data_IF_558353545465
#
_entry.id   IF_558353545465
#
_cell.length_a   1.000
_cell.length_b   1.000
_cell.length_c   1.000
_cell.angle_alpha   90.00
_cell.angle_beta   90.00
_cell.angle_gamma   90.00
#
_symmetry.space_group_name_H-M   'P 1'
#
loop_
_entity.id
_entity.type
_entity.pdbx_description
1 polymer ?
#
# COMPACT_ATOMS: atom_id res chain seq x y z
N UNK A 1 -12.31 14.61 3.76
CA UNK A 1 -10.87 14.80 2.52
C UNK A 1 -11.16 13.99 0.90
N UNK A 2 -11.92 14.45 0.69
CA UNK A 2 -12.96 13.92 -0.82
C UNK A 2 -11.99 12.63 -1.37
N UNK A 3 -11.13 12.29 -1.42
CA UNK A 3 -10.01 11.37 -2.25
C UNK A 3 -10.41 9.44 -1.31
N UNK A 4 -10.08 10.33 0.40
CA UNK A 4 -9.74 8.71 1.10
C UNK A 4 -11.40 8.34 1.40
N UNK A 5 -12.79 9.15 1.35
CA UNK A 5 -13.98 8.89 1.89
C UNK A 5 -14.25 8.01 0.53
N UNK A 6 -13.89 8.07 -1.02
CA UNK A 6 -13.96 7.20 -2.04
C UNK A 6 -13.36 6.00 -2.44
N UNK A 7 -11.88 6.34 -1.91
CA UNK A 7 -11.11 4.64 -1.72
C UNK A 7 -12.10 4.43 -0.97
N UNK A 8 -12.46 4.48 0.49
CA UNK A 8 -12.84 3.61 1.46
C UNK A 8 -14.13 3.26 1.05
N UNK A 9 -15.15 3.92 0.49
CA UNK A 9 -16.23 3.16 -0.22
C UNK A 9 -16.17 2.41 -1.26
N UNK A 10 -14.72 2.57 -2.14
CA UNK A 10 -15.19 1.37 -3.22
C UNK A 10 -14.32 0.13 -2.39
N UNK A 11 -13.49 0.31 -1.08
CA UNK A 11 -12.87 -0.59 -0.82
C UNK A 11 -14.15 -1.70 -0.09
N UNK A 12 -14.83 -0.85 0.30
CA UNK A 12 -16.74 -1.67 1.12
C UNK A 12 -17.29 -2.23 0.20
N UNK A 13 -17.19 -1.34 -0.71
CA UNK A 13 -18.04 -2.11 -1.93
C UNK A 13 -17.98 -2.96 -2.47
N UNK A 14 -16.85 -3.40 -2.94
CA UNK A 14 -16.29 -5.22 -3.75
C UNK A 14 -15.15 -5.44 -2.67
N UNK A 15 -15.61 -5.44 -1.13
CA UNK A 15 -15.05 -6.48 -0.13
C UNK A 15 -13.50 -6.40 -0.83
N UNK A 16 -12.65 -5.44 -0.60
CA UNK A 16 -11.52 -5.81 -1.25
C UNK A 16 -10.27 -6.37 0.10
N UNK A 17 -11.25 -5.65 0.93
CA UNK A 17 -10.29 -6.01 2.70
C UNK A 17 -11.28 -6.57 3.12
N UNK A 18 -10.88 -7.77 3.67
CA UNK A 18 -11.24 -8.35 5.03
C UNK A 18 -10.83 -9.22 6.18
N UNK A 19 -11.54 -9.28 7.24
CA UNK A 19 -11.10 -10.03 8.49
C UNK A 19 -9.81 -10.96 7.79
N UNK A 20 -9.07 -10.99 8.75
CA UNK A 20 -7.75 -12.19 8.65
C UNK A 20 -6.92 -12.17 7.22
N UNK A 21 -7.11 -11.27 6.29
CA UNK A 21 -6.19 -11.31 5.14
C UNK A 21 -4.87 -10.80 4.72
N UNK A 22 -4.40 -11.30 4.10
CA UNK A 22 -2.70 -10.70 3.77
C UNK A 22 -3.04 -10.16 2.55
N UNK A 23 -2.54 -8.59 2.13
CA UNK A 23 -2.49 -8.08 0.75
C UNK A 23 -0.77 -7.72 0.98
N UNK A 24 -0.39 -8.22 -0.21
CA UNK A 24 0.93 -7.60 -0.71
C UNK A 24 0.29 -6.04 -1.95
N UNK A 25 1.10 -5.21 -1.42
CA UNK A 25 0.89 -3.97 -2.34
C UNK A 25 1.77 -3.84 -3.17
N UNK A 26 2.06 -4.08 -4.49
CA UNK A 26 2.84 -3.63 -5.35
C UNK A 26 3.23 -2.22 -5.61
N UNK A 27 4.60 -1.59 -5.32
CA UNK A 27 5.70 -1.29 -5.14
C UNK A 27 6.27 -0.40 -6.12
N UNK A 28 5.92 0.70 -7.22
CA UNK A 28 6.96 0.71 -8.29
C UNK A 28 7.96 1.80 -7.85
N UNK A 29 7.69 2.24 -6.77
CA UNK A 29 8.37 3.34 -6.45
C UNK A 29 7.81 4.99 -6.70
N UNK A 30 6.77 4.17 -7.60
CA UNK A 30 5.85 6.06 -8.38
C UNK A 30 5.06 6.22 -6.31
N UNK A 31 4.37 7.23 -7.30
CA UNK A 31 3.34 8.28 -5.91
C UNK A 31 2.43 7.07 -6.43
N UNK A 32 2.04 6.61 -7.33
CA UNK A 32 0.51 6.30 -7.31
C UNK A 32 0.33 4.65 -6.19
N UNK A 33 1.42 3.74 -6.33
CA UNK A 33 1.32 2.72 -5.69
C UNK A 33 1.82 2.94 -4.06
N UNK A 34 2.60 3.89 -4.12
CA UNK A 34 2.75 4.66 -2.45
C UNK A 34 1.49 5.47 -2.11
N UNK A 35 0.76 6.17 -2.94
CA UNK A 35 -0.60 6.22 -2.11
C UNK A 35 -1.79 5.18 -2.12
N UNK A 36 -1.72 4.20 -2.74
CA UNK A 36 -2.27 2.83 -2.62
C UNK A 36 -2.15 1.87 -1.51
N UNK A 37 -0.77 2.16 -0.61
CA UNK A 37 -0.09 1.89 0.37
C UNK A 37 -0.83 2.57 1.16
N UNK A 38 -0.81 3.79 1.50
CA UNK A 38 -0.87 4.53 2.56
C UNK A 38 -2.46 4.99 3.01
N UNK A 39 -3.54 4.64 1.78
CA UNK A 39 -4.93 4.52 1.82
C UNK A 39 -5.46 2.99 2.16
N UNK A 40 -4.48 2.08 1.88
CA UNK A 40 -4.99 1.11 2.47
C UNK A 40 -4.69 0.46 3.70
N UNK A 41 -3.63 1.12 4.35
CA UNK A 41 -3.09 1.20 6.02
C UNK A 41 -4.39 2.33 6.65
N UNK A 42 -4.24 3.09 6.02
CA UNK A 42 -5.11 3.91 7.01
C UNK A 42 -6.75 3.54 6.88
N UNK A 43 -6.91 2.84 5.93
CA UNK A 43 -8.86 1.72 5.99
C UNK A 43 -8.37 0.94 7.23
N UNK A 44 -7.45 0.23 7.23
CA UNK A 44 -7.40 -0.61 7.83
C UNK A 44 -7.67 -0.51 9.76
N UNK A 45 -6.81 0.72 9.34
CA UNK A 45 -6.30 0.91 11.39
C UNK A 45 -7.59 2.16 11.28
N UNK A 46 -8.01 2.98 10.30
CA UNK A 46 -9.60 3.30 10.93
C UNK A 46 -10.90 2.32 11.35
N UNK A 47 -11.11 1.13 10.02
CA UNK A 47 -11.80 0.06 10.47
C UNK A 47 -11.63 -0.87 12.05
N UNK A 48 -10.54 -0.74 11.90
CA UNK A 48 -10.23 -2.03 13.07
C UNK A 48 -9.99 -3.12 12.62
N UNK A 49 -10.07 -3.88 11.07
CA UNK A 49 -10.00 -5.24 10.55
C UNK A 49 -8.68 -5.33 10.98
N UNK A 50 -8.97 -6.85 11.28
CA UNK A 50 -7.37 -7.62 11.63
C UNK A 50 -6.90 -8.05 9.77
N UNK A 51 -5.76 -7.31 9.75
CA UNK A 51 -5.75 -7.42 7.82
C UNK A 51 -4.11 -7.06 8.21
N UNK A 52 -3.17 -8.00 7.23
CA UNK A 52 -1.95 -8.28 7.49
C UNK A 52 -1.27 -7.12 6.03
N UNK A 53 -0.35 -6.34 5.96
CA UNK A 53 -0.28 -5.60 5.22
C UNK A 53 1.35 -5.64 4.89
N UNK A 54 1.65 -6.00 3.55
CA UNK A 54 2.96 -5.96 3.35
C UNK A 54 3.69 -4.90 1.76
N UNK A 55 4.58 -4.44 1.58
CA UNK A 55 5.49 -4.20 0.30
C UNK A 55 5.92 -5.27 -0.08
N UNK A 56 5.47 -5.14 -1.64
CA UNK A 56 6.09 -6.19 -2.83
C UNK A 56 7.18 -5.27 -3.56
N UNK A 57 8.20 -5.47 -4.18
CA UNK A 57 9.31 -4.47 -5.59
C UNK A 57 9.53 -5.68 -6.06
N UNK A 58 9.18 -5.21 -7.64
CA UNK A 58 10.07 -6.13 -8.75
C UNK A 58 11.67 -5.33 -8.85
N UNK A 59 12.62 -5.87 -8.63
CA UNK A 59 13.63 -4.99 -9.59
C UNK A 59 13.91 -5.40 -10.94
N UNK A 60 14.19 -4.85 -11.64
CA UNK A 60 14.37 -5.09 -13.49
C UNK A 60 15.39 -4.56 -13.86
N UNK A 61 17.00 -5.00 -12.66
CA UNK A 61 18.21 -4.64 -13.26
C UNK A 61 18.53 -3.40 -13.91
N UNK A 62 17.68 -2.19 -14.13
CA UNK A 62 17.70 -1.11 -14.65
C UNK A 62 18.99 -0.07 -14.23
N UNK A 63 19.73 0.59 -14.66
CA UNK A 63 20.46 1.44 -14.33
C UNK A 63 19.61 2.50 -12.82
N UNK A 64 18.56 2.36 -13.06
CA UNK A 64 17.76 3.38 -11.94
C UNK A 64 17.25 2.71 -10.76
N UNK A 65 17.02 1.22 -11.07
CA UNK A 65 16.38 0.22 -9.83
C UNK A 65 17.20 0.23 -8.67
N UNK A 66 18.74 0.62 -8.47
CA UNK A 66 19.23 1.23 -7.30
C UNK A 66 18.52 2.34 -6.22
N UNK A 67 18.06 3.14 -7.18
CA UNK A 67 17.49 4.00 -6.60
C UNK A 67 15.78 4.04 -6.54
N UNK A 68 15.40 3.45 -7.10
CA UNK A 68 13.68 3.05 -6.96
C UNK A 68 13.40 2.30 -6.21
N UNK A 69 14.54 1.18 -5.66
CA UNK A 69 14.24 0.34 -4.36
C UNK A 69 14.59 1.00 -2.79
N UNK A 70 15.81 2.17 -2.87
CA UNK A 70 15.74 3.35 -1.87
C UNK A 70 14.62 3.53 -1.84
N UNK A 71 14.05 4.45 -2.98
CA UNK A 71 12.46 5.03 -2.76
C UNK A 71 11.26 4.10 -2.14
N UNK A 72 11.03 3.02 -2.62
CA UNK A 72 9.84 2.07 -2.28
C UNK A 72 10.45 1.23 -0.30
N UNK A 73 12.07 1.48 -0.25
CA UNK A 73 11.82 0.93 1.08
C UNK A 73 11.37 2.20 2.04
N UNK A 74 11.99 3.54 1.54
CA UNK A 74 11.40 4.73 2.23
C UNK A 74 9.77 4.61 2.67
N UNK A 75 8.86 4.50 1.34
CA UNK A 75 7.74 3.93 1.22
C UNK A 75 6.98 2.80 2.08
N UNK A 76 7.85 1.73 2.05
CA UNK A 76 7.29 0.64 3.35
C UNK A 76 7.73 1.27 4.93
N UNK A 77 8.97 1.81 5.04
CA UNK A 77 9.18 2.14 6.42
C UNK A 77 8.29 3.49 6.55
N UNK A 78 7.75 4.36 5.95
CA UNK A 78 7.23 5.52 6.60
C UNK A 78 5.68 4.89 6.30
N UNK A 79 4.91 3.60 6.40
CA UNK A 79 3.67 3.18 6.23
C UNK A 79 3.79 1.91 7.04
N UNK A 80 4.75 2.05 7.93
CA UNK A 80 5.16 0.75 8.89
C UNK A 80 4.77 -0.54 8.55
N UNK A 81 4.88 -0.91 7.23
CA UNK A 81 4.73 -2.37 6.97
C UNK A 81 6.45 -2.80 6.40
N UNK A 82 6.27 -4.23 6.21
CA UNK A 82 7.45 -5.33 5.72
C UNK A 82 7.57 -4.82 4.32
#
# INVERSE_FOLDING_TARGET
MRYLEQAFRTIEKFDLVEEGDRIFVALSGGKDSAAALFVLKEYVEKKGVDCEIKGIHLSFDLPISANVERVVRQQADLANVE
#
